data_IF_226021137525
#
_entry.id   IF_226021137525
#
_cell.length_a   1.000
_cell.length_b   1.000
_cell.length_c   1.000
_cell.angle_alpha   90.00
_cell.angle_beta   90.00
_cell.angle_gamma   90.00
#
_symmetry.space_group_name_H-M   'P 1'
#
loop_
_entity.id
_entity.type
_entity.pdbx_description
1 polymer ?
#
# COMPACT_ATOMS: atom_id res chain seq x y z
N UNK A 1 81.44 35.33 -10.73
CA UNK A 1 80.69 34.17 -9.76
C UNK A 1 79.50 34.78 -9.96
N UNK A 2 78.66 33.98 -10.79
CA UNK A 2 77.07 34.85 -10.76
C UNK A 2 76.23 33.92 -10.73
N UNK A 3 74.98 34.57 -9.80
CA UNK A 3 74.43 34.06 -8.62
C UNK A 3 72.76 33.64 -9.80
N UNK A 4 72.19 32.56 -9.44
CA UNK A 4 71.71 31.99 -9.85
C UNK A 4 70.56 31.36 -8.49
N UNK A 5 69.10 31.90 -8.02
CA UNK A 5 68.58 31.18 -7.30
C UNK A 5 67.35 30.34 -8.06
N UNK A 6 66.32 29.12 -7.47
CA UNK A 6 65.44 28.28 -7.72
C UNK A 6 64.84 27.62 -6.71
N UNK A 7 64.05 27.90 -6.31
CA UNK A 7 62.11 27.64 -6.44
C UNK A 7 62.02 26.42 -5.51
N UNK A 8 60.83 26.47 -5.03
CA UNK A 8 59.69 25.50 -4.41
C UNK A 8 58.85 24.86 -4.60
N UNK A 9 58.68 23.67 -4.63
CA UNK A 9 57.46 23.03 -4.66
C UNK A 9 56.73 22.83 -3.50
N UNK A 10 55.49 23.27 -2.60
CA UNK A 10 54.66 22.20 -1.77
C UNK A 10 54.08 20.76 -1.98
N UNK A 11 53.99 20.04 -1.48
CA UNK A 11 52.96 19.15 -1.82
C UNK A 11 52.40 18.60 -0.19
N UNK A 12 50.88 18.87 0.19
CA UNK A 12 50.78 18.28 1.62
C UNK A 12 49.59 17.35 1.55
N UNK A 13 49.86 15.81 2.13
CA UNK A 13 49.25 14.90 2.51
C UNK A 13 48.94 15.10 4.20
N UNK A 14 47.00 14.86 3.96
CA UNK A 14 46.31 15.03 5.84
C UNK A 14 46.54 13.49 6.06
N UNK A 15 47.04 13.54 7.24
CA UNK A 15 47.27 12.28 8.12
C UNK A 15 46.08 11.39 8.19
N UNK A 16 46.26 9.90 8.57
CA UNK A 16 45.28 9.14 9.10
C UNK A 16 45.61 8.83 10.56
N UNK A 17 44.61 8.79 11.38
CA UNK A 17 44.56 8.73 13.00
C UNK A 17 43.39 7.79 13.36
N UNK A 18 43.18 6.99 14.44
CA UNK A 18 44.13 6.40 15.07
C UNK A 18 43.93 5.16 15.26
N UNK A 19 44.21 4.39 15.99
CA UNK A 19 44.27 2.87 16.98
C UNK A 19 42.78 2.12 16.99
N UNK A 20 43.29 1.04 16.06
CA UNK A 20 42.20 -0.18 16.42
C UNK A 20 43.20 -1.21 16.71
N UNK A 21 43.41 -1.32 18.37
CA UNK A 21 43.86 -2.73 18.62
C UNK A 21 43.29 -3.26 20.26
N UNK A 22 42.51 -3.95 20.29
CA UNK A 22 42.48 -4.64 21.27
C UNK A 22 41.86 -5.85 20.49
N UNK A 23 42.62 -7.15 20.84
CA UNK A 23 42.18 -8.56 20.20
C UNK A 23 42.62 -9.37 21.94
N UNK A 24 41.80 -10.35 21.81
CA UNK A 24 41.72 -11.48 22.96
C UNK A 24 40.50 -10.92 23.82
N UNK A 25 39.93 -11.67 24.66
CA UNK A 25 40.02 -13.07 24.77
C UNK A 25 38.49 -13.93 24.83
N UNK A 26 38.74 -15.26 24.74
CA UNK A 26 37.97 -16.05 25.28
C UNK A 26 37.19 -16.85 26.21
N UNK A 27 36.40 -16.78 26.28
CA UNK A 27 35.12 -17.08 27.66
C UNK A 27 33.91 -17.60 27.47
N UNK A 28 33.79 -19.16 27.11
CA UNK A 28 32.89 -20.25 27.77
C UNK A 28 32.05 -19.93 28.96
N UNK A 29 30.77 -20.05 28.79
CA UNK A 29 30.10 -19.53 29.78
C UNK A 29 28.46 -20.91 29.42
N UNK A 30 28.67 -21.77 30.19
CA UNK A 30 27.85 -23.22 30.10
C UNK A 30 26.43 -22.74 29.81
N UNK A 31 25.80 -23.51 28.97
CA UNK A 31 24.29 -23.73 29.01
C UNK A 31 23.50 -24.34 30.36
N UNK A 32 22.56 -23.40 30.63
CA UNK A 32 21.46 -23.79 31.73
C UNK A 32 20.43 -23.04 31.48
N UNK A 33 19.55 -22.97 31.96
CA UNK A 33 18.47 -24.55 31.85
C UNK A 33 17.08 -24.03 31.60
N UNK A 34 16.15 -24.98 31.20
CA UNK A 34 15.06 -25.07 31.14
C UNK A 34 13.69 -24.28 32.07
N UNK A 35 13.05 -23.75 31.82
CA UNK A 35 11.94 -23.35 32.32
C UNK A 35 10.60 -23.51 31.30
N UNK A 36 9.90 -24.24 31.63
CA UNK A 36 8.49 -24.92 31.02
C UNK A 36 7.49 -24.10 32.20
N UNK A 37 6.42 -23.69 31.19
CA UNK A 37 5.08 -23.81 31.76
C UNK A 37 4.33 -22.85 32.33
N UNK A 38 3.49 -22.18 32.33
CA UNK A 38 2.16 -21.61 32.74
C UNK A 38 1.23 -21.31 32.09
N UNK A 39 0.38 -22.63 30.83
CA UNK A 39 -1.19 -22.17 30.93
C UNK A 39 -1.97 -22.02 32.04
N UNK A 40 -2.70 -21.06 31.69
CA UNK A 40 -3.99 -21.40 32.56
C UNK A 40 -4.94 -21.12 31.96
N UNK A 41 -5.37 -22.25 31.71
CA UNK A 41 -6.95 -22.98 31.48
C UNK A 41 -7.73 -22.24 31.62
N UNK A 42 -8.93 -21.49 31.17
CA UNK A 42 -10.42 -21.77 31.24
C UNK A 42 -11.60 -21.69 32.08
N UNK A 43 -12.41 -22.05 31.68
CA UNK A 43 -13.82 -21.92 32.62
C UNK A 43 -14.59 -20.45 32.70
N UNK A 44 -15.82 -20.15 32.74
CA UNK A 44 -17.15 -20.64 32.04
C UNK A 44 -18.30 -20.53 31.26
N UNK A 45 -18.60 -20.26 30.12
CA UNK A 45 -20.25 -21.00 30.36
C UNK A 45 -21.47 -19.98 30.72
N UNK A 46 -22.78 -20.28 30.15
CA UNK A 46 -24.16 -20.29 30.42
C UNK A 46 -24.05 -18.83 29.95
N UNK A 47 -25.28 -18.62 28.51
CA UNK A 47 -26.28 -19.35 28.64
C UNK A 47 -27.17 -17.93 28.55
N UNK A 48 -28.02 -17.29 27.64
CA UNK A 48 -29.08 -16.68 28.10
C UNK A 48 -29.87 -17.22 26.27
N UNK A 49 -31.21 -17.01 26.60
CA UNK A 49 -31.70 -18.29 26.09
C UNK A 49 -32.70 -17.18 24.34
N UNK A 50 -33.33 -18.18 23.94
CA UNK A 50 -34.34 -17.32 22.52
C UNK A 50 -35.46 -16.51 23.15
N UNK A 51 -35.49 -15.50 22.52
CA UNK A 51 -37.09 -14.66 22.29
C UNK A 51 -37.18 -14.96 20.40
N UNK A 52 -37.84 -15.88 19.75
CA UNK A 52 -38.34 -15.57 18.43
C UNK A 52 -39.67 -14.46 18.67
N UNK A 53 -39.76 -13.35 18.11
CA UNK A 53 -40.80 -12.58 18.26
C UNK A 53 -40.96 -12.15 16.24
N UNK A 54 -41.80 -13.09 15.91
CA UNK A 54 -42.24 -13.04 14.92
C UNK A 54 -43.65 -11.25 14.67
N UNK A 55 -43.01 -10.40 14.62
CA UNK A 55 -44.44 -9.10 14.61
C UNK A 55 -44.26 -8.87 12.97
N UNK A 56 -45.17 -9.52 11.63
CA UNK A 56 -45.08 -8.59 10.92
C UNK A 56 -45.91 -7.66 11.53
N UNK A 57 -45.30 -6.06 11.13
CA UNK A 57 -45.53 -4.85 11.48
C UNK A 57 -45.21 -4.19 9.70
N UNK A 58 -46.63 -3.91 9.26
CA UNK A 58 -46.50 -3.48 8.09
C UNK A 58 -46.49 -2.21 8.44
N UNK A 59 -45.44 -1.38 8.19
CA UNK A 59 -45.18 0.37 8.58
C UNK A 59 -44.32 0.82 7.47
N UNK A 60 -45.16 0.94 6.79
CA UNK A 60 -44.98 2.34 5.58
C UNK A 60 -43.93 3.23 6.16
N UNK A 61 -42.87 3.51 5.84
CA UNK A 61 -42.22 4.65 5.14
C UNK A 61 -40.81 4.33 5.15
N UNK A 62 -40.33 4.83 3.76
CA UNK A 62 -39.17 6.00 3.31
C UNK A 62 -37.91 5.82 4.19
N UNK A 63 -36.91 4.91 3.28
CA UNK A 63 -35.51 5.21 2.94
C UNK A 63 -35.03 3.99 2.85
N UNK A 64 -34.06 4.24 1.77
CA UNK A 64 -32.46 3.52 1.91
C UNK A 64 -32.40 2.13 1.94
N UNK A 65 -32.75 1.13 0.68
CA UNK A 65 -32.39 -0.21 1.15
C UNK A 65 -31.90 -0.18 -0.28
N UNK A 66 -30.49 0.14 -0.27
CA UNK A 66 -29.33 -0.69 -1.51
C UNK A 66 -27.94 -1.13 -0.88
N UNK A 67 -27.93 -1.79 0.09
CA UNK A 67 -26.78 -2.29 0.44
C UNK A 67 -26.88 -4.21 0.23
N UNK A 68 -26.30 -4.37 -1.30
CA UNK A 68 -26.81 -5.93 -1.37
C UNK A 68 -26.22 -6.40 -2.51
N UNK A 69 -24.98 -5.17 -2.88
CA UNK A 69 -23.57 -6.16 -3.86
C UNK A 69 -22.34 -5.14 -3.61
N UNK A 70 -21.71 -5.26 -3.30
CA UNK A 70 -20.00 -4.94 -2.85
C UNK A 70 -19.81 -3.55 -3.46
N UNK A 71 -19.65 -2.61 -2.67
CA UNK A 71 -19.40 -0.71 -2.80
C UNK A 71 -17.84 -1.21 -3.46
N UNK A 72 -18.33 -0.80 -5.01
CA UNK A 72 -17.09 -0.08 -5.44
C UNK A 72 -17.41 1.40 -4.95
N UNK A 73 -16.67 1.73 -4.10
CA UNK A 73 -16.92 3.39 -3.69
C UNK A 73 -17.15 4.00 -4.85
N UNK A 74 -18.27 4.92 -5.11
CA UNK A 74 -18.09 5.73 -6.04
C UNK A 74 -17.48 6.18 -6.07
N UNK A 75 -16.67 6.55 -7.56
CA UNK A 75 -15.33 7.80 -7.79
C UNK A 75 -15.84 9.17 -7.35
N UNK A 76 -17.14 9.49 -6.91
CA UNK A 76 -17.40 10.51 -6.30
C UNK A 76 -16.88 11.08 -4.92
N UNK A 77 -17.07 9.74 -3.80
CA UNK A 77 -16.84 9.80 -2.68
C UNK A 77 -15.51 9.82 -2.59
N UNK A 78 -14.56 9.16 -3.60
CA UNK A 78 -13.09 8.99 -3.18
C UNK A 78 -12.82 10.24 -3.96
N UNK A 79 -13.36 11.04 -4.55
CA UNK A 79 -12.72 13.08 -4.79
C UNK A 79 -12.71 13.74 -3.41
N UNK A 80 -13.71 13.37 -2.64
CA UNK A 80 -13.69 13.78 -1.16
C UNK A 80 -12.25 14.17 -0.42
N UNK A 81 -11.71 13.21 -0.26
CA UNK A 81 -10.48 13.50 0.78
C UNK A 81 -9.58 14.25 -0.09
N UNK A 82 -9.91 14.47 -1.20
CA UNK A 82 -9.17 15.51 -2.38
C UNK A 82 -9.45 17.05 -2.34
N UNK A 83 -11.05 17.01 -1.66
CA UNK A 83 -11.04 18.47 -1.48
C UNK A 83 -10.78 19.08 -0.35
N UNK A 84 -10.28 17.98 0.74
CA UNK A 84 -9.62 18.24 2.10
C UNK A 84 -8.31 18.46 1.73
N UNK A 85 -7.36 18.82 0.61
CA UNK A 85 -5.91 18.64 0.65
C UNK A 85 -5.00 16.99 0.46
N UNK A 86 -5.82 15.97 0.49
CA UNK A 86 -5.74 14.47 0.90
C UNK A 86 -5.13 14.68 -0.68
N UNK A 87 -3.87 14.01 -1.37
CA UNK A 87 -3.37 13.46 -2.38
C UNK A 87 -3.25 12.05 -2.83
N UNK A 88 -3.57 11.74 -3.71
CA UNK A 88 -3.88 9.78 -4.13
C UNK A 88 -3.04 9.62 -5.66
N UNK A 89 -2.13 8.93 -5.04
CA UNK A 89 -1.10 8.69 -6.43
C UNK A 89 -1.24 6.79 -6.60
N UNK A 90 -1.37 6.70 -8.15
CA UNK A 90 -1.08 5.36 -8.62
C UNK A 90 0.10 5.44 -8.87
N UNK A 91 0.88 4.02 -8.38
CA UNK A 91 2.03 3.78 -9.20
C UNK A 91 2.17 2.50 -10.04
N UNK A 92 2.19 2.83 -11.32
CA UNK A 92 1.82 1.57 -11.79
C UNK A 92 3.68 0.86 -12.35
N UNK A 93 3.86 -0.19 -12.39
CA UNK A 93 5.49 -0.97 -12.72
C UNK A 93 4.95 -2.16 -13.53
N UNK A 94 5.74 -2.73 -14.82
CA UNK A 94 5.60 -3.86 -14.77
C UNK A 94 6.93 -4.62 -14.21
N UNK A 95 5.74 -5.82 -13.83
CA UNK A 95 6.48 -6.63 -13.33
C UNK A 95 6.51 -8.32 -13.80
N UNK A 96 7.22 -8.82 -14.46
CA UNK A 96 6.94 -10.26 -14.94
C UNK A 96 5.83 -10.08 -15.98
N UNK A 97 6.32 -9.00 -16.39
CA UNK A 97 4.71 -8.88 -17.70
C UNK A 97 3.51 -9.21 -17.51
N UNK A 98 3.31 -8.58 -15.45
CA UNK A 98 2.11 -7.82 -15.50
C UNK A 98 2.20 -7.06 -15.10
N UNK A 99 1.30 -5.50 -15.43
CA UNK A 99 1.35 -4.70 -14.99
C UNK A 99 0.60 -4.29 -13.35
N UNK A 100 1.30 -3.99 -12.47
CA UNK A 100 0.66 -3.93 -11.32
C UNK A 100 0.93 -2.00 -10.54
N UNK A 101 -0.63 -1.73 -9.89
CA UNK A 101 -0.18 -0.56 -9.76
C UNK A 101 -0.45 -0.64 -8.31
N UNK A 102 0.31 0.26 -7.06
CA UNK A 102 0.14 0.62 -6.26
C UNK A 102 -0.30 1.80 -5.89
N UNK A 103 -1.25 1.87 -4.87
CA UNK A 103 -1.60 3.40 -4.62
C UNK A 103 -1.07 3.54 -2.79
N UNK A 104 -1.23 5.40 -3.34
CA UNK A 104 -1.12 5.65 -1.74
C UNK A 104 -1.30 7.22 -1.52
N UNK A 105 -1.69 7.45 -0.50
CA UNK A 105 -2.35 8.40 0.03
C UNK A 105 -1.78 9.31 0.79
N UNK A 106 -1.74 10.82 0.70
CA UNK A 106 -0.73 11.75 0.81
C UNK A 106 -1.48 12.78 1.96
N UNK A 107 -1.71 12.63 3.40
CA UNK A 107 -2.23 13.38 3.91
C UNK A 107 -1.80 14.97 3.84
N UNK A 108 -2.74 15.96 4.35
CA UNK A 108 -2.51 17.04 3.75
C UNK A 108 -1.08 17.89 4.54
N UNK A 109 -0.22 17.17 5.52
CA UNK A 109 0.71 17.38 6.13
C UNK A 109 1.96 16.54 5.81
N UNK A 110 1.78 15.95 4.71
CA UNK A 110 2.48 15.26 3.72
C UNK A 110 2.79 13.40 3.77
N UNK A 111 2.02 13.00 5.56
CA UNK A 111 2.12 11.80 5.85
C UNK A 111 1.81 10.77 4.94
N UNK A 112 2.34 10.22 4.21
CA UNK A 112 2.40 9.00 3.40
C UNK A 112 1.21 7.77 3.68
N UNK A 113 0.90 7.04 3.41
CA UNK A 113 -0.24 5.85 3.79
C UNK A 113 -1.00 5.08 2.46
N UNK A 114 -0.27 3.68 2.89
CA UNK A 114 -0.29 2.81 1.80
C UNK A 114 -1.70 1.99 2.26
N UNK A 115 -2.20 1.99 3.59
CA UNK A 115 -3.05 0.76 3.75
C UNK A 115 -4.34 1.31 4.54
N UNK A 116 -5.63 0.32 4.56
CA UNK A 116 -6.49 0.89 5.02
C UNK A 116 -6.72 1.30 6.69
N UNK A 117 -5.89 0.29 7.55
CA UNK A 117 -5.43 0.55 8.76
C UNK A 117 -4.58 1.83 8.85
N UNK A 118 -3.56 2.04 8.38
CA UNK A 118 -2.91 3.42 8.36
C UNK A 118 -3.63 4.63 8.35
N UNK A 119 -4.78 4.67 7.36
CA UNK A 119 -5.84 5.82 7.33
C UNK A 119 -6.66 5.69 8.43
N UNK A 120 -7.20 4.58 8.75
CA UNK A 120 -8.29 4.55 10.04
C UNK A 120 -7.68 5.03 11.59
N UNK A 121 -5.84 4.92 11.93
CA UNK A 121 -5.69 4.92 12.64
C UNK A 121 -4.91 6.60 12.20
N UNK A 122 -4.97 7.42 11.00
CA UNK A 122 -4.47 8.73 10.48
C UNK A 122 -5.87 9.38 11.61
N UNK A 123 -6.66 9.33 10.64
CA UNK A 123 -8.24 10.04 10.79
C UNK A 123 -8.76 9.86 12.67
N UNK A 124 -8.39 9.25 13.12
CA UNK A 124 -8.61 8.79 14.61
C UNK A 124 -7.59 9.38 15.51
N UNK A 125 -6.55 10.01 15.38
CA UNK A 125 -5.29 10.58 15.85
C UNK A 125 -5.48 11.92 15.94
N UNK A 126 -5.73 12.59 14.10
CA UNK A 126 -6.27 13.79 14.14
C UNK A 126 -7.49 14.37 14.79
N UNK A 127 -8.69 13.88 15.10
CA UNK A 127 -9.83 13.76 15.25
C UNK A 127 -10.76 14.28 13.94
N UNK A 128 -10.19 14.17 13.00
CA UNK A 128 -10.87 13.95 11.50
C UNK A 128 -12.22 13.47 11.34
N UNK A 129 -13.21 13.76 11.16
CA UNK A 129 -14.85 12.69 11.37
C UNK A 129 -15.48 13.35 9.82
N UNK A 130 -15.14 14.07 9.19
CA UNK A 130 -15.59 14.65 7.56
C UNK A 130 -15.40 13.45 6.88
N UNK A 131 -14.37 13.07 6.86
CA UNK A 131 -14.01 11.64 5.68
C UNK A 131 -13.88 10.32 6.94
N UNK A 132 -14.26 9.51 5.94
CA UNK A 132 -13.95 8.38 6.86
C UNK A 132 -13.50 7.14 5.71
N UNK A 133 -13.15 5.61 6.02
CA UNK A 133 -13.06 4.64 5.30
C UNK A 133 -13.48 4.97 4.89
N UNK A 134 -14.75 4.53 3.81
CA UNK A 134 -15.46 4.91 2.56
C UNK A 134 -14.48 5.86 2.00
N UNK A 135 -14.36 6.92 2.13
CA UNK A 135 -13.51 8.05 0.82
C UNK A 135 -12.17 7.23 0.50
N UNK A 136 -11.76 6.43 1.03
CA UNK A 136 -10.03 5.82 0.14
C UNK A 136 -10.56 4.41 -0.49
N UNK A 137 -9.99 4.49 -1.40
CA UNK A 137 -9.46 3.04 -1.90
C UNK A 137 -8.12 3.26 -2.73
N UNK A 138 -7.76 2.00 -2.05
CA UNK A 138 -6.19 1.64 -2.49
C UNK A 138 -6.56 0.67 -4.37
N UNK A 139 -7.51 0.80 -4.79
CA UNK A 139 -7.50 -0.33 -6.00
C UNK A 139 -7.07 1.32 -6.82
N UNK A 140 -5.72 -0.17 -7.27
CA UNK A 140 -4.69 1.21 -8.72
C UNK A 140 -6.00 1.15 -9.92
N UNK A 141 -7.61 0.29 -9.61
CA UNK A 141 -8.28 0.64 -11.08
C UNK A 141 -9.18 1.74 -10.94
N UNK A 142 -9.17 2.50 -10.28
CA UNK A 142 -10.24 3.09 -9.89
C UNK A 142 -9.29 4.78 -10.47
N UNK A 143 -10.23 5.27 -10.98
CA UNK A 143 -9.34 6.63 -12.29
C UNK A 143 -9.69 7.81 -11.16
N UNK A 144 -9.11 7.98 -10.02
CA UNK A 144 -9.16 9.11 -9.24
C UNK A 144 -7.20 9.69 -8.99
N UNK A 145 -6.86 10.94 -8.55
CA UNK A 145 -5.89 11.12 -8.41
C UNK A 145 -4.63 10.95 -9.45
N UNK A 146 -3.86 10.92 -9.26
CA UNK A 146 -2.64 10.93 -9.83
C UNK A 146 -2.15 9.91 -10.14
N UNK A 147 -1.62 9.63 -11.60
CA UNK A 147 -0.95 8.36 -12.48
C UNK A 147 0.27 8.84 -12.90
N UNK A 148 1.32 7.83 -12.63
CA UNK A 148 2.72 7.68 -12.54
C UNK A 148 2.87 5.95 -13.01
N UNK A 149 3.71 5.94 -14.16
CA UNK A 149 4.28 4.68 -14.63
C UNK A 149 6.04 5.06 -14.67
N UNK A 150 6.25 3.97 -14.30
CA UNK A 150 7.65 3.10 -14.56
C UNK A 150 8.21 3.58 -15.67
N UNK A 151 9.01 3.91 -15.89
CA UNK A 151 9.94 3.63 -17.14
C UNK A 151 11.40 4.00 -17.24
N UNK A 152 12.23 3.13 -18.13
CA UNK A 152 13.43 3.17 -17.86
C UNK A 152 14.06 4.56 -18.45
N UNK A 153 14.79 5.11 -17.80
CA UNK A 153 15.92 6.16 -18.18
C UNK A 153 17.15 6.00 -17.81
N UNK A 154 18.00 7.08 -18.52
CA UNK A 154 19.37 7.20 -18.37
C UNK A 154 20.17 6.93 -17.32
N UNK A 155 19.18 7.34 -16.09
CA UNK A 155 19.65 7.31 -14.33
C UNK A 155 19.23 6.15 -13.93
N UNK A 156 18.29 5.29 -14.79
CA UNK A 156 17.71 4.30 -14.14
C UNK A 156 16.42 4.52 -14.16
N UNK A 157 15.43 3.73 -13.54
CA UNK A 157 13.30 3.73 -13.21
C UNK A 157 13.51 5.23 -12.85
N UNK A 158 12.59 5.68 -13.60
CA UNK A 158 11.98 6.84 -13.21
C UNK A 158 10.18 6.56 -13.22
N UNK A 159 9.81 7.58 -12.53
CA UNK A 159 8.07 7.84 -12.14
C UNK A 159 7.54 8.99 -13.02
N UNK A 160 7.31 8.75 -14.26
CA UNK A 160 6.63 9.35 -15.38
C UNK A 160 5.51 9.85 -15.08
N UNK A 161 4.93 11.05 -14.83
CA UNK A 161 3.14 11.39 -14.57
C UNK A 161 2.70 10.62 -15.67
N UNK A 162 1.78 10.24 -15.71
CA UNK A 162 0.59 9.92 -17.00
C UNK A 162 -0.08 10.97 -17.24
N UNK A 163 -0.64 11.41 -18.74
CA UNK A 163 -2.01 12.21 -18.99
C UNK A 163 -2.86 11.24 -18.65
N UNK A 164 -4.19 12.03 -18.98
CA UNK A 164 -5.57 11.98 -18.25
C UNK A 164 -5.93 10.69 -19.44
N UNK A 165 -5.48 10.74 -20.60
CA UNK A 165 -5.73 9.84 -21.87
C UNK A 165 -4.90 8.98 -21.66
N UNK A 166 -3.86 8.66 -21.15
CA UNK A 166 -3.02 7.37 -20.87
C UNK A 166 -3.88 6.54 -19.60
N UNK A 167 -4.15 7.15 -18.67
CA UNK A 167 -4.34 6.39 -17.54
C UNK A 167 -6.24 5.33 -17.75
N UNK A 168 -6.68 5.49 -18.62
CA UNK A 168 -7.73 4.48 -18.95
C UNK A 168 -6.91 3.35 -19.74
N UNK A 169 -5.95 3.24 -20.78
CA UNK A 169 -5.60 2.11 -21.46
C UNK A 169 -4.78 1.77 -20.26
N UNK A 170 -4.18 2.31 -19.02
CA UNK A 170 -3.49 1.39 -18.00
C UNK A 170 -3.76 0.48 -16.88
N UNK A 171 -5.31 1.49 -16.40
CA UNK A 171 -6.33 0.84 -16.08
C UNK A 171 -6.77 -0.42 -16.30
N UNK A 172 -7.05 -0.46 -17.47
CA UNK A 172 -7.54 -1.94 -18.41
C UNK A 172 -6.49 -3.09 -18.41
N UNK A 173 -5.28 -2.30 -18.82
CA UNK A 173 -4.04 -3.76 -18.55
C UNK A 173 -4.71 -4.39 -17.68
N UNK A 174 -4.20 -3.28 -16.38
CA UNK A 174 -4.13 -4.29 -15.41
C UNK A 174 -4.56 -5.14 -14.49
N UNK A 175 -6.30 -4.82 -15.35
CA UNK A 175 -7.45 -5.31 -15.15
C UNK A 175 -7.81 -7.12 -15.91
N UNK A 176 -6.54 -7.27 -16.36
CA UNK A 176 -6.29 -8.64 -17.15
C UNK A 176 -6.84 -9.61 -16.49
N UNK A 177 -8.20 -10.37 -16.88
CA UNK A 177 -8.51 -11.34 -15.76
C UNK A 177 -7.66 -12.91 -15.98
N UNK A 178 -7.34 -13.44 -14.61
CA UNK A 178 -6.80 -14.81 -14.57
C UNK A 178 -8.12 -15.42 -15.36
N UNK A 179 -8.21 -15.72 -16.72
CA UNK A 179 -8.77 -16.55 -17.12
C UNK A 179 -8.24 -17.04 -18.53
N UNK A 180 -8.01 -18.46 -18.26
CA UNK A 180 -8.00 -19.59 -19.23
C UNK A 180 -8.35 -19.15 -20.58
N UNK A 181 -7.69 -19.31 -22.16
CA UNK A 181 -7.98 -18.96 -22.84
C UNK A 181 -9.84 -19.91 -23.14
N UNK A 182 -10.85 -18.99 -23.31
CA UNK A 182 -12.16 -20.10 -24.04
C UNK A 182 -11.60 -21.60 -24.31
N UNK A 183 -12.61 -22.61 -23.83
CA UNK A 183 -12.04 -24.07 -24.24
C UNK A 183 -13.14 -23.86 -25.73
N UNK A 184 -12.05 -24.08 -26.79
CA UNK A 184 -12.80 -24.04 -28.17
C UNK A 184 -13.89 -24.93 -28.05
N UNK A 185 -13.89 -26.14 -27.33
CA UNK A 185 -14.89 -27.46 -27.07
C UNK A 185 -16.09 -27.11 -26.91
N UNK A 186 -16.69 -25.73 -25.78
CA UNK A 186 -18.06 -25.74 -25.62
C UNK A 186 -18.34 -24.88 -26.30
N UNK A 187 -18.28 -24.52 -28.03
CA UNK A 187 -18.65 -24.12 -29.04
C UNK A 187 -19.57 -25.22 -29.86
N UNK A 188 -18.93 -26.19 -29.78
CA UNK A 188 -19.53 -27.24 -30.71
C UNK A 188 -20.68 -28.33 -30.48
N UNK A 189 -21.17 -28.02 -29.09
CA UNK A 189 -22.28 -28.79 -27.79
C UNK A 189 -23.65 -27.64 -28.19
N UNK A 190 -23.41 -26.52 -29.35
CA UNK A 190 -24.81 -25.52 -29.23
C UNK A 190 -25.45 -25.84 -30.45
N UNK A 191 -25.06 -26.17 -31.27
CA UNK A 191 -25.49 -26.34 -32.99
C UNK A 191 -26.37 -27.27 -33.24
N UNK A 192 -26.26 -28.73 -32.02
CA UNK A 192 -26.76 -29.81 -32.42
C UNK A 192 -27.68 -30.38 -31.10
N UNK A 193 -28.87 -29.35 -31.10
CA UNK A 193 -30.58 -29.70 -30.19
C UNK A 193 -31.03 -29.07 -30.69
#
# INVERSE_FOLDING_TARGET
>A
NNVNPVKTQHHSHPAKSLVEQFRGTDSDIPSSKDSEDSNEDEEEDDEEEDEEDDEDDESDDSQSGTSKRRRVTDERELRIPLEYGWQRETRIRNFGGRLQGEVAYYAPCGKKLRQYPEVIKYLSRNGIMDISRDNFSFSAKIRVGDFYEARDGPQGMQWCLLKEEDVIPRIRAMEGRRGRPPNPDRQRAREES
#
